data_IF_284255801049
#
_entry.id   IF_284255801049
#
_cell.length_a   1.000
_cell.length_b   1.000
_cell.length_c   1.000
_cell.angle_alpha   90.00
_cell.angle_beta   90.00
_cell.angle_gamma   90.00
#
_symmetry.space_group_name_H-M   'P 1'
#
loop_
_entity.id
_entity.type
_entity.pdbx_description
1 polymer ?
#
# COMPACT_ATOMS: atom_id res chain seq x y z
N UNK A 1 17.86 14.66 -32.50
CA UNK A 1 17.32 13.29 -33.48
C UNK A 1 16.49 12.34 -32.32
N UNK A 2 15.56 12.01 -32.89
CA UNK A 2 14.89 10.71 -32.41
C UNK A 2 15.33 9.03 -32.82
N UNK A 3 16.20 8.55 -32.13
CA UNK A 3 16.56 7.20 -32.60
C UNK A 3 15.43 6.26 -32.94
N UNK A 4 14.76 5.63 -34.34
CA UNK A 4 14.00 5.27 -34.50
C UNK A 4 13.79 3.46 -33.89
N UNK A 5 13.03 2.80 -33.68
CA UNK A 5 12.29 1.61 -32.54
C UNK A 5 13.22 0.78 -33.56
N UNK A 6 13.71 0.78 -35.31
CA UNK A 6 14.51 -0.08 -35.25
C UNK A 6 16.05 -0.20 -35.14
N UNK A 7 16.44 1.08 -35.13
CA UNK A 7 17.72 1.19 -34.93
C UNK A 7 18.24 1.18 -33.14
N UNK A 8 17.36 1.14 -31.95
CA UNK A 8 17.42 0.50 -30.88
C UNK A 8 17.52 -0.59 -30.88
N UNK A 9 16.38 -1.84 -31.66
CA UNK A 9 16.87 -3.55 -31.57
C UNK A 9 18.36 -3.60 -32.19
N UNK A 10 19.04 -2.94 -33.33
CA UNK A 10 20.00 -2.91 -33.81
C UNK A 10 21.04 -2.78 -32.46
N UNK A 11 20.95 -1.87 -31.55
CA UNK A 11 22.04 -1.51 -30.19
C UNK A 11 21.23 -2.32 -29.36
N UNK A 12 20.69 -3.49 -29.34
CA UNK A 12 19.95 -3.99 -27.74
C UNK A 12 19.82 -2.68 -26.83
N UNK A 13 19.09 -1.77 -27.28
CA UNK A 13 18.30 -0.41 -26.45
C UNK A 13 17.04 -1.16 -25.96
N UNK A 14 16.42 -0.45 -24.62
CA UNK A 14 15.40 -0.67 -24.46
C UNK A 14 15.25 0.64 -24.10
N UNK A 15 13.93 1.60 -24.50
CA UNK A 15 13.39 2.55 -23.86
C UNK A 15 12.61 2.30 -22.70
N UNK A 16 12.23 3.16 -21.44
CA UNK A 16 11.81 3.69 -20.48
C UNK A 16 10.75 2.46 -20.53
N UNK A 17 9.65 2.85 -21.62
CA UNK A 17 8.40 2.73 -21.85
C UNK A 17 8.12 0.77 -22.12
N UNK A 18 9.33 0.12 -22.78
CA UNK A 18 9.78 -0.95 -23.18
C UNK A 18 9.97 -1.97 -21.49
N UNK A 19 10.48 -1.78 -20.99
CA UNK A 19 11.21 -1.92 -19.79
C UNK A 19 9.93 -2.01 -19.02
N UNK A 20 9.18 -0.91 -18.95
CA UNK A 20 8.02 -1.02 -17.99
C UNK A 20 7.12 -1.61 -18.12
N UNK A 21 6.70 -1.90 -19.66
CA UNK A 21 5.72 -2.88 -19.93
C UNK A 21 5.58 -4.35 -19.97
N UNK A 22 7.29 -5.03 -20.22
CA UNK A 22 7.90 -5.89 -19.50
C UNK A 22 7.67 -6.35 -17.58
N UNK A 23 8.30 -5.23 -17.25
CA UNK A 23 8.24 -5.39 -15.66
C UNK A 23 6.57 -5.20 -15.25
N UNK A 24 5.46 -4.59 -15.77
CA UNK A 24 4.44 -4.64 -15.40
C UNK A 24 3.86 -3.22 -14.39
N UNK A 25 5.35 -2.42 -14.32
CA UNK A 25 5.51 -0.87 -13.58
C UNK A 25 5.09 0.13 -14.64
N UNK A 26 5.18 0.90 -13.84
CA UNK A 26 5.28 2.39 -14.53
C UNK A 26 6.24 3.03 -15.02
N UNK A 27 5.99 4.11 -16.01
CA UNK A 27 7.12 4.34 -16.71
C UNK A 27 8.11 5.30 -15.77
N UNK A 28 7.32 5.82 -14.52
CA UNK A 28 8.00 6.72 -13.33
C UNK A 28 8.96 5.76 -12.58
N UNK A 29 8.35 4.75 -12.63
CA UNK A 29 9.27 3.55 -11.44
C UNK A 29 10.62 3.17 -12.53
N UNK A 30 10.72 2.91 -13.60
CA UNK A 30 11.84 2.69 -14.32
C UNK A 30 12.64 4.06 -14.26
N UNK A 31 12.21 4.58 -14.20
CA UNK A 31 13.05 5.92 -14.48
C UNK A 31 13.79 6.26 -13.12
N UNK A 32 13.25 6.06 -12.27
CA UNK A 32 14.07 6.23 -10.93
C UNK A 32 14.50 5.08 -10.67
N UNK A 33 14.88 4.22 -11.29
CA UNK A 33 15.63 2.99 -11.37
C UNK A 33 16.95 3.23 -11.99
N UNK A 34 16.98 3.83 -13.14
CA UNK A 34 17.83 4.53 -14.01
C UNK A 34 18.83 5.56 -12.79
N UNK A 35 18.03 6.59 -12.08
CA UNK A 35 18.22 7.58 -12.00
C UNK A 35 19.22 7.16 -10.39
N UNK A 36 18.84 6.30 -9.83
CA UNK A 36 19.56 5.58 -8.46
C UNK A 36 20.20 4.17 -9.09
N UNK A 37 20.58 4.16 -10.13
CA UNK A 37 21.48 3.24 -10.64
C UNK A 37 21.49 1.81 -10.61
N UNK A 38 20.05 1.73 -10.28
CA UNK A 38 19.53 0.20 -10.29
C UNK A 38 19.51 -0.13 -11.68
N UNK A 39 19.28 0.11 -12.46
CA UNK A 39 18.98 0.12 -13.99
C UNK A 39 20.21 0.77 -14.66
N UNK A 40 20.87 0.76 -15.54
CA UNK A 40 22.24 0.96 -16.56
C UNK A 40 21.31 1.63 -17.70
N UNK A 41 21.73 3.35 -17.77
CA UNK A 41 20.94 3.83 -18.63
C UNK A 41 21.19 4.71 -18.64
N UNK A 42 21.40 5.58 -19.60
CA UNK A 42 21.63 7.12 -19.86
C UNK A 42 20.86 8.10 -20.40
N UNK A 43 20.47 9.65 -20.88
CA UNK A 43 19.27 10.21 -20.98
C UNK A 43 20.34 10.65 -22.62
N UNK A 44 19.37 10.54 -23.70
CA UNK A 44 19.42 11.05 -24.98
C UNK A 44 19.88 12.42 -24.65
N UNK A 45 20.13 13.29 -25.45
CA UNK A 45 20.16 14.91 -25.88
C UNK A 45 18.50 15.34 -25.43
N UNK A 46 17.57 14.69 -26.28
CA UNK A 46 16.30 14.98 -26.15
C UNK A 46 15.34 14.38 -24.58
N UNK A 47 16.29 13.95 -23.69
CA UNK A 47 15.36 13.87 -22.23
C UNK A 47 14.95 12.22 -22.30
N UNK A 48 14.88 11.25 -23.30
CA UNK A 48 14.57 9.77 -23.71
C UNK A 48 15.68 9.30 -23.14
N UNK A 49 15.21 8.04 -21.83
CA UNK A 49 16.17 7.71 -21.13
C UNK A 49 16.95 5.99 -21.72
N UNK A 50 17.81 5.87 -21.91
CA UNK A 50 17.82 4.21 -23.41
C UNK A 50 18.96 3.60 -21.97
N UNK A 51 17.99 2.27 -22.14
CA UNK A 51 18.52 0.78 -20.99
C UNK A 51 19.07 -0.02 -21.94
N UNK A 52 20.35 -0.47 -21.35
CA UNK A 52 20.83 -1.54 -22.25
C UNK A 52 20.07 -3.04 -21.56
N UNK A 53 20.14 -3.65 -22.76
CA UNK A 53 19.26 -5.37 -22.86
C UNK A 53 20.14 -6.56 -21.73
N UNK A 54 21.45 -6.15 -21.76
CA UNK A 54 21.95 -6.84 -21.05
C UNK A 54 21.65 -6.17 -19.27
N UNK A 55 21.51 -5.18 -18.63
CA UNK A 55 21.41 -4.54 -17.20
C UNK A 55 19.42 -4.93 -17.09
N UNK A 56 19.02 -4.82 -18.29
CA UNK A 56 17.58 -5.02 -17.86
C UNK A 56 17.41 -6.74 -17.44
N UNK A 57 18.31 -7.42 -18.43
CA UNK A 57 18.20 -8.73 -18.12
C UNK A 57 18.61 -9.46 -16.77
N UNK A 58 20.25 -8.62 -16.28
CA UNK A 58 20.46 -8.79 -14.83
C UNK A 58 19.42 -8.36 -13.88
N UNK A 59 18.81 -7.44 -13.95
CA UNK A 59 17.76 -6.50 -13.20
C UNK A 59 16.29 -7.51 -13.22
N UNK A 60 15.94 -8.21 -14.29
CA UNK A 60 15.02 -8.87 -14.51
C UNK A 60 15.28 -10.39 -14.01
N UNK A 61 16.67 -10.57 -14.07
CA UNK A 61 16.60 -11.75 -13.39
C UNK A 61 17.27 -12.17 -11.69
N UNK A 62 17.62 -10.79 -11.42
CA UNK A 62 17.44 -10.73 -10.11
C UNK A 62 15.81 -10.09 -9.74
N UNK A 63 15.26 -10.04 -10.66
CA UNK A 63 13.77 -9.56 -10.28
C UNK A 63 13.48 -11.25 -11.01
N UNK A 64 14.03 -12.17 -11.09
CA UNK A 64 13.69 -13.57 -11.78
C UNK A 64 13.94 -14.46 -10.38
N UNK A 65 14.87 -14.24 -9.35
CA UNK A 65 14.83 -14.94 -8.33
C UNK A 65 14.25 -13.89 -6.82
N UNK A 66 13.97 -12.90 -7.38
CA UNK A 66 12.82 -11.47 -7.11
C UNK A 66 11.58 -11.81 -7.77
N UNK A 67 11.28 -12.37 -8.58
CA UNK A 67 9.83 -12.30 -8.65
C UNK A 67 8.81 -11.50 -8.04
N UNK A 68 8.06 -10.89 -8.68
CA UNK A 68 6.41 -10.83 -8.73
C UNK A 68 6.04 -11.09 -7.41
N UNK A 69 6.55 -10.53 -6.11
CA UNK A 69 5.52 -9.81 -5.68
C UNK A 69 4.74 -9.10 -5.86
N UNK A 70 3.73 -8.88 -6.43
CA UNK A 70 2.43 -8.58 -6.32
C UNK A 70 2.37 -8.28 -4.58
N UNK A 71 2.54 -7.32 -3.81
CA UNK A 71 3.08 -7.72 -2.30
C UNK A 71 2.66 -8.76 -1.91
N UNK A 72 3.10 -9.59 -1.43
CA UNK A 72 2.38 -10.67 -0.79
C UNK A 72 2.40 -10.01 0.63
N UNK A 73 3.07 -9.16 1.05
CA UNK A 73 2.90 -8.53 2.01
C UNK A 73 1.48 -7.53 2.07
N UNK A 74 0.65 -8.10 3.12
CA UNK A 74 -0.57 -6.98 3.20
C UNK A 74 -0.22 -5.68 3.49
N UNK A 75 -0.44 -4.62 3.27
CA UNK A 75 -0.47 -3.05 3.23
C UNK A 75 -1.15 -2.97 4.71
N UNK A 76 -1.34 -2.71 5.62
CA UNK A 76 -1.89 -2.25 6.78
C UNK A 76 -1.60 -1.40 7.15
N UNK A 77 -2.56 0.32 7.73
CA UNK A 77 -2.76 1.46 8.20
C UNK A 77 -3.24 1.48 9.26
N UNK A 78 -2.82 1.74 10.20
CA UNK A 78 -3.59 1.58 12.09
C UNK A 78 -3.46 3.54 12.14
N UNK A 79 -4.73 4.41 12.05
CA UNK A 79 -4.86 4.96 12.86
C UNK A 79 -5.01 5.08 14.06
N UNK A 80 -3.90 5.46 15.42
CA UNK A 80 -4.15 5.22 16.67
C UNK A 80 -3.39 6.46 17.08
N UNK A 81 -3.99 7.24 18.03
CA UNK A 81 -3.21 8.37 19.10
C UNK A 81 -2.31 8.21 20.09
N UNK A 82 -2.71 6.95 20.46
CA UNK A 82 -2.47 6.00 21.37
C UNK A 82 -0.98 5.63 21.63
N UNK A 83 0.00 6.23 21.70
CA UNK A 83 1.79 5.24 21.60
C UNK A 83 1.39 4.07 22.10
N UNK A 84 0.95 3.58 23.43
CA UNK A 84 0.76 2.28 23.79
C UNK A 84 0.08 1.72 22.77
N UNK A 85 -1.21 1.86 22.42
CA UNK A 85 -1.99 1.14 21.76
C UNK A 85 -1.23 0.79 20.32
N UNK A 86 -0.32 1.40 19.48
CA UNK A 86 0.44 1.66 18.65
C UNK A 86 1.51 0.65 18.88
N UNK A 87 2.18 0.40 20.21
CA UNK A 87 3.19 -0.19 20.58
C UNK A 87 2.85 -1.78 20.73
N UNK A 88 1.27 -2.08 21.59
CA UNK A 88 0.34 -3.19 21.38
C UNK A 88 0.30 -3.89 19.99
N UNK A 89 -0.15 -3.49 19.19
CA UNK A 89 -0.43 -3.37 17.90
C UNK A 89 0.63 -3.97 16.82
N UNK A 90 1.91 -3.02 16.99
CA UNK A 90 3.18 -2.95 16.59
C UNK A 90 3.69 -4.95 17.22
N UNK A 91 4.07 -4.60 18.26
CA UNK A 91 4.53 -6.26 18.94
C UNK A 91 3.68 -7.49 18.61
N UNK A 92 2.07 -7.17 18.81
CA UNK A 92 0.82 -8.86 18.53
C UNK A 92 1.12 -8.76 17.04
N UNK A 93 1.32 -8.06 16.31
CA UNK A 93 1.31 -7.81 14.15
C UNK A 93 2.58 -8.98 14.55
N UNK A 94 3.87 -8.38 14.60
CA UNK A 94 4.95 -9.11 14.47
C UNK A 94 4.87 -9.96 14.55
N UNK A 95 4.40 -10.18 15.89
CA UNK A 95 4.43 -11.79 16.76
C UNK A 95 3.77 -13.07 15.91
N UNK A 96 2.86 -12.26 14.95
CA UNK A 96 2.58 -13.17 14.35
C UNK A 96 3.25 -13.45 12.87
N UNK A 97 3.96 -13.45 12.54
CA UNK A 97 5.30 -13.34 11.26
C UNK A 97 4.32 -13.89 10.33
N UNK A 98 3.24 -13.17 10.15
CA UNK A 98 2.56 -13.11 8.65
C UNK A 98 3.64 -11.93 7.75
N UNK A 99 3.27 -11.79 6.40
CA UNK A 99 3.88 -10.75 5.54
C UNK A 99 2.71 -9.92 5.89
N UNK A 100 3.18 -8.53 6.45
CA UNK A 100 2.30 -7.65 6.65
C UNK A 100 3.15 -6.32 6.83
N UNK A 101 3.13 -5.31 6.07
CA UNK A 101 3.69 -4.10 6.57
C UNK A 101 2.78 -3.26 6.99
N UNK A 102 2.72 -2.97 8.34
CA UNK A 102 2.24 -2.03 8.98
C UNK A 102 2.81 -0.37 9.32
N UNK A 103 1.76 0.40 8.88
CA UNK A 103 2.48 1.96 9.08
C UNK A 103 1.22 2.63 10.22
N UNK A 104 1.48 3.24 11.19
CA UNK A 104 0.99 3.83 12.10
C UNK A 104 0.94 5.32 11.63
N UNK A 105 -0.28 5.70 12.00
CA UNK A 105 0.04 7.35 11.95
C UNK A 105 -1.22 7.63 13.14
N UNK A 106 -0.57 8.93 13.90
CA UNK A 106 -1.38 9.28 14.83
C UNK A 106 -2.84 9.71 14.92
N UNK A 107 -2.96 10.35 14.09
CA UNK A 107 -4.15 11.60 13.40
C UNK A 107 -5.03 11.35 12.54
N UNK A 108 -6.32 11.37 12.54
CA UNK A 108 -7.34 11.19 11.56
C UNK A 108 -6.68 12.03 10.06
N UNK A 109 -5.86 13.26 10.04
CA UNK A 109 -6.36 13.95 8.87
C UNK A 109 -4.70 13.33 8.13
N UNK A 110 -3.32 12.89 8.88
CA UNK A 110 -2.48 12.31 8.19
C UNK A 110 -2.92 10.99 8.04
N UNK A 111 -4.21 10.17 8.29
CA UNK A 111 -4.52 9.28 8.22
C UNK A 111 -5.34 9.19 6.74
N UNK A 112 -5.95 10.24 6.36
CA UNK A 112 -6.84 10.62 4.88
C UNK A 112 -5.42 11.06 4.52
N UNK A 113 -4.60 12.02 4.42
CA UNK A 113 -3.90 11.61 3.30
C UNK A 113 -3.23 10.48 3.02
N UNK A 114 -2.49 10.08 4.29
CA UNK A 114 -1.72 8.33 4.16
C UNK A 114 -2.54 7.51 2.95
N UNK A 115 -3.77 6.79 3.60
CA UNK A 115 -4.60 6.10 2.75
C UNK A 115 -4.84 6.35 0.67
N UNK A 116 -5.14 8.37 1.53
CA UNK A 116 -5.26 8.37 -0.38
C UNK A 116 -4.10 8.32 -1.21
N UNK A 117 -2.82 8.77 -0.97
CA UNK A 117 -1.57 8.19 -1.61
C UNK A 117 -1.26 6.96 -1.95
N UNK A 118 -1.62 5.99 -0.19
CA UNK A 118 -1.15 4.17 -0.66
C UNK A 118 -1.32 3.35 -1.05
N UNK A 119 -2.77 4.09 -1.27
CA UNK A 119 -4.41 2.68 -1.08
C UNK A 119 -4.22 1.08 -0.49
N UNK A 120 -3.95 1.58 1.06
CA UNK A 120 -3.57 0.32 1.71
C UNK A 120 -4.75 -0.86 1.39
N UNK A 121 -4.21 -1.78 1.80
CA UNK A 121 -4.86 -3.31 1.63
C UNK A 121 -6.39 -3.05 2.87
N UNK A 122 -5.84 -2.77 4.07
CA UNK A 122 -6.47 -2.76 5.24
C UNK A 122 -6.17 -1.31 6.09
N UNK A 123 -7.62 -0.63 6.25
CA UNK A 123 -7.32 0.14 7.64
C UNK A 123 -8.18 0.03 8.57
N UNK A 124 -7.12 -0.09 10.01
CA UNK A 124 -7.95 0.04 11.35
C UNK A 124 -7.64 1.13 11.83
N UNK A 125 -8.73 1.70 12.76
CA UNK A 125 -8.77 3.11 13.48
C UNK A 125 -9.79 2.96 14.38
N UNK A 126 -9.27 4.08 15.22
CA UNK A 126 -10.31 4.24 16.52
C UNK A 126 -11.08 5.19 15.61
N UNK A 127 -12.35 5.37 16.47
CA UNK A 127 -12.90 6.68 16.00
C UNK A 127 -13.13 7.84 16.89
N UNK A 128 -12.60 7.38 18.73
CA UNK A 128 -11.96 8.52 19.27
C UNK A 128 -10.98 8.64 19.60
N UNK A 129 -10.37 9.61 18.75
CA UNK A 129 -9.21 10.52 18.67
C UNK A 129 -9.33 12.12 19.21
N UNK A 130 -8.44 12.37 19.16
CA UNK A 130 -8.55 13.95 20.10
C UNK A 130 -7.73 14.71 18.59
N UNK A 131 -8.37 15.89 18.08
CA UNK A 131 -8.27 16.61 17.16
C UNK A 131 -9.49 16.08 15.68
N UNK A 132 -9.61 15.13 15.59
CA UNK A 132 -10.02 14.81 14.23
C UNK A 132 -11.12 13.13 14.41
N UNK A 133 -12.87 13.44 14.87
CA UNK A 133 -13.19 12.36 15.03
C UNK A 133 -13.05 11.40 13.53
N UNK A 134 -12.97 10.18 13.93
CA UNK A 134 -12.43 8.99 13.03
C UNK A 134 -13.96 8.58 12.16
N UNK A 135 -15.22 9.20 12.86
CA UNK A 135 -16.25 9.27 11.53
C UNK A 135 -16.06 10.15 10.27
N UNK A 136 -15.47 11.58 10.63
CA UNK A 136 -15.32 12.59 9.19
C UNK A 136 -14.12 11.63 8.78
N UNK A 137 -13.25 10.99 9.11
CA UNK A 137 -12.37 10.19 8.44
C UNK A 137 -12.45 9.13 7.45
N UNK A 138 -13.63 8.43 7.74
CA UNK A 138 -14.54 7.44 7.25
C UNK A 138 -15.25 7.60 6.24
N UNK A 139 -15.66 8.84 6.78
CA UNK A 139 -16.69 9.65 5.71
C UNK A 139 -15.76 10.39 4.66
N UNK A 140 -14.76 10.84 5.04
CA UNK A 140 -13.97 11.55 3.90
C UNK A 140 -13.69 10.51 2.90
N UNK A 141 -12.98 9.80 3.19
CA UNK A 141 -13.02 8.09 2.49
C UNK A 141 -13.77 7.45 1.77
N UNK A 142 -15.13 7.59 2.08
CA UNK A 142 -16.19 7.02 1.32
C UNK A 142 -16.12 7.63 -0.40
N UNK A 143 -15.93 8.89 -0.25
CA UNK A 143 -16.03 9.19 -1.73
C UNK A 143 -14.80 9.37 -3.03
N UNK A 144 -14.32 8.62 -2.67
CA UNK A 144 -12.90 8.09 -3.32
C UNK A 144 -13.38 6.56 -3.83
N UNK A 145 -13.89 6.28 -5.41
CA UNK A 145 -14.14 5.28 -5.96
C UNK A 145 -13.00 3.95 -5.54
N UNK A 146 -12.24 4.09 -5.18
CA UNK A 146 -11.11 2.95 -4.85
C UNK A 146 -11.51 2.24 -3.15
N UNK A 147 -12.48 3.46 -2.29
CA UNK A 147 -12.76 2.50 -1.07
C UNK A 147 -13.13 1.14 -1.20
N UNK A 148 -14.15 0.79 -2.53
CA UNK A 148 -14.74 -0.63 -1.88
C UNK A 148 -13.85 -1.71 -2.30
N UNK A 149 -12.97 -1.28 -2.30
CA UNK A 149 -11.60 -2.72 -2.38
C UNK A 149 -10.81 -2.91 -1.11
N UNK A 150 -10.68 -1.31 -0.28
CA UNK A 150 -10.07 -1.83 1.06
C UNK A 150 -10.83 -1.81 2.07
N UNK A 151 -10.40 -3.31 2.96
CA UNK A 151 -10.56 -3.74 3.80
C UNK A 151 -10.81 -2.56 5.21
N UNK A 152 -11.93 -2.06 6.30
CA UNK A 152 -11.91 -1.36 7.07
C UNK A 152 -12.46 -2.13 8.59
N UNK A 153 -11.64 -1.64 9.42
CA UNK A 153 -11.98 -2.21 10.60
C UNK A 153 -11.80 -0.84 11.69
N UNK A 154 -13.12 -0.86 11.94
CA UNK A 154 -13.19 0.29 13.32
C UNK A 154 -12.70 -0.57 14.98
N UNK A 155 -11.97 0.11 15.83
CA UNK A 155 -11.17 -0.66 16.97
C UNK A 155 -11.65 0.05 17.97
N UNK A 156 -12.52 0.50 18.64
CA UNK A 156 -13.39 1.54 19.54
C UNK A 156 -13.10 0.92 20.81
N UNK A 157 -13.39 1.99 21.62
CA UNK A 157 -13.81 1.87 22.57
C UNK A 157 -15.25 2.38 23.26
N UNK A 158 -15.89 3.07 22.48
CA UNK A 158 -17.27 3.77 22.35
C UNK A 158 -18.20 2.52 22.37
N UNK A 159 -19.63 2.71 23.03
CA UNK A 159 -19.89 1.67 22.61
C UNK A 159 -21.09 1.95 21.43
N UNK A 160 -21.96 0.80 21.47
CA UNK A 160 -22.63 0.59 19.50
C UNK A 160 -23.86 1.58 19.84
N UNK A 161 -24.48 1.92 21.02
CA UNK A 161 -24.97 3.06 20.85
C UNK A 161 -24.85 4.95 20.48
N UNK A 162 -23.84 4.98 21.09
CA UNK A 162 -22.80 6.08 20.97
C UNK A 162 -22.33 6.47 19.23
N UNK A 163 -22.22 5.31 18.68
CA UNK A 163 -21.59 5.15 17.55
C UNK A 163 -23.67 5.44 16.37
N UNK A 164 -24.24 4.82 17.01
CA UNK A 164 -25.75 5.30 16.14
C UNK A 164 -26.03 6.78 16.54
N UNK A 165 -25.92 7.20 17.54
CA UNK A 165 -26.62 8.34 17.68
C UNK A 165 -25.35 9.36 17.20
N UNK A 166 -24.22 8.90 16.64
CA UNK A 166 -23.19 9.60 15.55
C UNK A 166 -23.64 9.70 14.09
N UNK A 167 -24.71 8.72 13.88
CA UNK A 167 -24.95 8.49 12.27
C UNK A 167 -24.46 7.34 11.85
N UNK A 168 -23.69 6.42 12.61
CA UNK A 168 -23.50 4.85 12.54
C UNK A 168 -22.28 4.71 11.70
N UNK A 169 -21.76 3.63 11.17
CA UNK A 169 -20.86 3.56 10.15
C UNK A 169 -20.92 3.00 9.08
N UNK A 170 -20.35 3.65 8.25
CA UNK A 170 -20.70 2.71 6.59
C UNK A 170 -20.26 1.17 6.87
N UNK A 171 -21.29 1.04 5.51
CA UNK A 171 -21.53 -0.38 4.76
C UNK A 171 -20.03 -0.92 4.89
N UNK A 172 -20.26 -2.29 5.20
CA UNK A 172 -18.95 -3.05 4.78
C UNK A 172 -17.72 -2.94 5.58
N UNK A 173 -18.02 -1.90 6.93
CA UNK A 173 -16.64 -1.53 8.00
C UNK A 173 -17.34 -2.52 8.76
N UNK A 174 -15.91 -3.19 9.48
CA UNK A 174 -15.88 -4.13 10.34
C UNK A 174 -15.48 -3.24 11.94
N UNK A 175 -16.79 -3.69 12.82
CA UNK A 175 -16.17 -2.99 14.26
C UNK A 175 -16.39 -4.49 15.17
N UNK A 176 -14.68 -3.28 16.20
CA UNK A 176 -14.47 -4.31 17.00
C UNK A 176 -14.12 -3.25 18.65
N UNK A 177 -14.36 -3.76 19.83
CA UNK A 177 -14.30 -3.12 20.76
C UNK A 177 -13.09 -3.46 21.48
N UNK A 178 -12.44 -1.98 22.05
CA UNK A 178 -11.04 -2.16 22.42
C UNK A 178 -10.90 -2.84 24.03
N UNK A 179 -11.91 -3.07 24.39
CA UNK A 179 -11.58 -3.84 26.12
C UNK A 179 -12.32 -5.32 25.72
N UNK A 180 -11.82 -6.35 25.53
CA UNK A 180 -10.13 -6.45 25.23
C UNK A 180 -10.22 -5.95 23.67
N UNK A 181 -8.99 -5.42 22.91
CA UNK A 181 -8.72 -5.98 21.25
C UNK A 181 -8.96 -7.29 20.92
N UNK A 182 -9.63 -7.70 19.81
CA UNK A 182 -9.93 -8.74 19.27
C UNK A 182 -8.64 -9.03 18.54
N UNK A 183 -7.70 -9.42 18.85
CA UNK A 183 -6.35 -9.54 17.82
C UNK A 183 -6.50 -10.80 17.41
N UNK A 184 -7.05 -12.01 17.77
CA UNK A 184 -7.47 -13.65 17.43
C UNK A 184 -8.47 -13.04 16.03
N UNK A 185 -8.85 -12.42 16.05
CA UNK A 185 -9.81 -12.20 15.22
C UNK A 185 -9.58 -10.94 13.72
N UNK A 186 -8.77 -10.05 13.93
CA UNK A 186 -7.95 -8.96 13.41
C UNK A 186 -6.52 -10.07 12.38
N UNK A 187 -6.17 -11.36 13.18
CA UNK A 187 -4.98 -11.95 12.77
C UNK A 187 -5.93 -12.88 11.81
N UNK A 188 -6.78 -13.53 11.99
CA UNK A 188 -7.92 -14.45 10.54
C UNK A 188 -8.06 -13.54 9.36
N UNK A 189 -8.86 -12.48 10.21
CA UNK A 189 -9.17 -11.05 8.87
C UNK A 189 -7.99 -10.88 8.01
N UNK A 190 -6.89 -10.94 8.66
CA UNK A 190 -5.46 -10.05 7.68
C UNK A 190 -5.04 -11.68 7.05
N UNK A 191 -4.76 -13.01 7.20
CA UNK A 191 -4.79 -14.21 7.18
C UNK A 191 -5.92 -14.31 5.58
N UNK A 192 -6.79 -14.03 5.67
CA UNK A 192 -7.78 -13.98 4.74
C UNK A 192 -8.11 -13.37 3.84
N UNK A 193 -7.27 -11.64 4.05
CA UNK A 193 -6.52 -10.62 2.78
C UNK A 193 -5.44 -11.34 2.34
N UNK A 194 -4.55 -11.86 3.22
CA UNK A 194 -3.19 -12.26 2.59
C UNK A 194 -3.48 -13.24 1.39
N UNK A 195 -4.13 -14.65 1.81
CA UNK A 195 -4.95 -15.45 0.62
C UNK A 195 -5.21 -15.30 0.07
N UNK A 196 -6.21 -14.13 -0.21
CA UNK A 196 -6.88 -13.54 -1.48
C UNK A 196 -6.23 -12.42 -2.49
N UNK A 197 -5.05 -12.17 -1.53
CA UNK A 197 -3.90 -11.40 -2.91
C UNK A 197 -2.88 -12.35 -3.10
N UNK A 198 -2.74 -13.33 -2.77
CA UNK A 198 -1.87 -14.49 -3.74
C UNK A 198 -2.69 -15.12 -4.37
N UNK A 199 -4.16 -15.01 -4.54
CA UNK A 199 -5.53 -15.59 -5.65
C UNK A 199 -5.51 -14.74 -6.81
N UNK A 200 -5.21 -13.62 -6.57
CA UNK A 200 -5.49 -12.01 -7.48
C UNK A 200 -4.33 -12.24 -8.53
#
# INVERSE_FOLDING_TARGET
>A
MSIKKSALKTLDLMTTSDVAKALGVTVRSVQLWVEQGALEGWKTPGGHRRITRASFEKFNANIGSTENKATTRLNVVVVEDSLAMQKLYRMTIESWQLPIDVKFVSNGCEGIIYVSQHMPDLLITDLKMPEMDGFAMLKSLRDVDDFSKMAIVVVTGMQAQEIEEKGGLPKGVRLYGKSPVPFWEMRELMQGLIDRKLEA
#
